data_IF_603293320595
#
_entry.id   IF_603293320595
#
_cell.length_a   1.000
_cell.length_b   1.000
_cell.length_c   1.000
_cell.angle_alpha   90.00
_cell.angle_beta   90.00
_cell.angle_gamma   90.00
#
_symmetry.space_group_name_H-M   'P 1'
#
loop_
_entity.id
_entity.type
_entity.pdbx_description
1 polymer ?
#
# COMPACT_ATOMS: atom_id res chain seq x y z
N UNK A 1 -11.08 22.41 1.23
CA UNK A 1 -11.38 20.88 2.06
C UNK A 1 -12.13 21.25 3.09
N UNK A 2 -12.73 20.01 3.05
CA UNK A 2 -13.61 20.58 4.42
C UNK A 2 -12.82 20.77 5.75
N UNK A 3 -13.07 21.61 6.92
CA UNK A 3 -13.20 21.12 7.70
C UNK A 3 -13.03 19.50 8.61
N UNK A 4 -13.53 18.51 7.98
CA UNK A 4 -13.76 17.49 8.53
C UNK A 4 -12.63 16.77 7.93
N UNK A 5 -11.94 16.59 6.42
CA UNK A 5 -10.83 16.31 5.98
C UNK A 5 -9.43 15.81 6.72
N UNK A 6 -9.57 14.55 7.36
CA UNK A 6 -8.42 14.68 8.31
C UNK A 6 -7.31 14.23 7.77
N UNK A 7 -6.37 14.45 8.48
CA UNK A 7 -5.31 13.87 7.72
C UNK A 7 -4.77 12.72 7.41
N UNK A 8 -5.66 11.51 8.04
CA UNK A 8 -5.85 10.38 7.27
C UNK A 8 -6.37 10.40 6.11
N UNK A 9 -7.14 11.23 5.74
CA UNK A 9 -7.83 11.47 4.11
C UNK A 9 -6.58 11.91 2.96
N UNK A 10 -5.74 12.06 3.56
CA UNK A 10 -4.95 13.07 2.55
C UNK A 10 -3.47 12.29 2.32
N UNK A 11 -2.98 11.68 3.40
CA UNK A 11 -1.99 10.79 3.41
C UNK A 11 -2.46 9.69 3.68
N UNK A 12 -3.28 9.05 4.59
CA UNK A 12 -3.57 7.71 4.57
C UNK A 12 -3.80 7.59 6.04
N UNK A 13 -4.65 6.24 6.15
CA UNK A 13 -4.56 5.89 7.82
C UNK A 13 -4.90 4.27 7.78
N UNK A 14 -4.77 3.78 9.03
CA UNK A 14 -5.45 2.42 9.79
C UNK A 14 -6.94 2.37 9.45
N UNK A 15 -7.37 1.51 8.44
CA UNK A 15 -9.05 1.49 8.20
C UNK A 15 -9.09 0.21 8.01
N UNK A 16 -10.35 -0.31 8.50
CA UNK A 16 -11.09 -1.85 8.82
C UNK A 16 -10.96 -1.94 7.29
N UNK A 17 -10.54 -3.08 6.57
CA UNK A 17 -10.49 -3.55 5.41
C UNK A 17 -11.02 -4.77 5.27
N UNK A 18 -11.55 -5.52 4.47
CA UNK A 18 -12.84 -6.49 4.22
C UNK A 18 -10.93 -7.17 3.71
N UNK A 19 -10.87 -8.93 4.29
CA UNK A 19 -9.79 -9.02 3.76
C UNK A 19 -9.94 -9.99 2.21
N UNK A 20 -10.73 -9.21 1.26
CA UNK A 20 -10.29 -9.77 0.39
C UNK A 20 -9.13 -8.31 0.02
N UNK A 21 -9.37 -7.31 0.40
CA UNK A 21 -8.22 -6.35 0.03
C UNK A 21 -7.24 -6.73 0.11
N UNK A 22 -6.67 -7.20 1.66
CA UNK A 22 -5.79 -7.65 2.13
C UNK A 22 -4.99 -9.13 1.17
N UNK A 23 -6.08 -9.61 0.73
CA UNK A 23 -5.43 -11.24 0.28
C UNK A 23 -5.04 -10.84 -1.39
N UNK A 24 -6.15 -10.12 -1.74
CA UNK A 24 -5.65 -9.76 -3.58
C UNK A 24 -4.85 -9.55 -3.70
N UNK A 25 -3.97 -8.62 -3.59
CA UNK A 25 -2.06 -8.38 -4.06
C UNK A 25 -1.25 -9.31 -3.47
N UNK A 26 -1.63 -10.28 -2.61
CA UNK A 26 -1.21 -11.48 -1.84
C UNK A 26 -1.12 -12.92 -3.10
N UNK A 27 -2.40 -12.67 -3.52
CA UNK A 27 -2.73 -13.57 -4.38
C UNK A 27 -2.49 -13.62 -5.71
N UNK A 28 -2.11 -11.91 -6.26
CA UNK A 28 -1.64 -11.57 -7.49
C UNK A 28 -0.17 -12.15 -7.07
N UNK A 29 0.67 -11.44 -6.16
CA UNK A 29 2.49 -12.14 -5.99
C UNK A 29 2.54 -13.47 -6.17
N UNK A 30 1.56 -14.21 -5.26
CA UNK A 30 1.50 -15.26 -5.20
C UNK A 30 1.37 -16.12 -7.05
N UNK A 31 0.15 -15.98 -7.82
CA UNK A 31 0.26 -16.56 -8.83
C UNK A 31 1.51 -15.97 -9.84
N UNK A 32 1.78 -15.01 -9.96
CA UNK A 32 3.41 -14.32 -10.50
C UNK A 32 4.47 -15.23 -10.50
N UNK A 33 4.46 -14.79 -9.37
CA UNK A 33 5.82 -16.18 -8.53
C UNK A 33 5.38 -17.39 -8.90
N UNK A 34 4.35 -18.31 -8.89
CA UNK A 34 3.66 -19.74 -9.21
C UNK A 34 3.65 -19.84 -10.45
N UNK A 35 3.51 -19.25 -11.70
CA UNK A 35 3.75 -18.80 -12.63
C UNK A 35 5.28 -18.78 -13.62
N UNK A 36 6.05 -17.74 -12.43
CA UNK A 36 7.61 -18.27 -12.77
C UNK A 36 8.38 -19.36 -12.46
N UNK A 37 7.61 -20.09 -11.39
CA UNK A 37 8.17 -21.68 -10.57
C UNK A 37 7.55 -22.58 -11.82
N UNK A 38 6.75 -22.97 -11.83
CA UNK A 38 5.56 -23.67 -12.16
C UNK A 38 4.93 -23.62 -13.71
N UNK A 39 5.05 -24.59 -14.19
CA UNK A 39 3.72 -24.60 -15.24
C UNK A 39 2.68 -24.10 -15.44
N UNK A 40 2.07 -23.29 -15.76
CA UNK A 40 0.40 -22.79 -16.20
C UNK A 40 -0.06 -23.79 -16.54
N UNK A 41 0.37 -24.75 -17.43
CA UNK A 41 -0.32 -25.20 -18.39
C UNK A 41 -0.69 -26.67 -17.52
N UNK A 42 0.35 -27.09 -17.16
CA UNK A 42 0.14 -28.54 -16.08
C UNK A 42 -0.72 -27.77 -14.79
N UNK A 43 -0.98 -26.93 -14.27
CA UNK A 43 -1.52 -26.64 -13.11
C UNK A 43 -2.90 -25.61 -13.16
N UNK A 44 -3.16 -25.80 -14.12
CA UNK A 44 -4.24 -24.97 -14.71
C UNK A 44 -5.72 -25.50 -13.47
N UNK A 45 -5.91 -26.70 -13.28
CA UNK A 45 -6.80 -26.94 -12.00
C UNK A 45 -6.41 -26.71 -10.44
N UNK A 46 -5.60 -26.29 -10.48
CA UNK A 46 -5.32 -26.15 -9.09
C UNK A 46 -5.18 -24.40 -9.16
N UNK A 47 -5.13 -23.94 -9.95
CA UNK A 47 -4.94 -21.97 -10.06
C UNK A 47 -6.54 -21.64 -10.58
N UNK A 48 -7.23 -22.04 -10.52
CA UNK A 48 -8.71 -22.24 -10.84
C UNK A 48 -9.06 -22.67 -9.56
N UNK A 49 -8.62 -23.44 -8.56
CA UNK A 49 -9.14 -23.90 -7.18
C UNK A 49 -8.76 -22.62 -6.33
N UNK A 50 -7.65 -22.42 -6.57
CA UNK A 50 -7.26 -20.46 -6.11
C UNK A 50 -8.00 -19.76 -6.29
N UNK A 51 -8.28 -19.43 -7.68
CA UNK A 51 -9.30 -18.55 -8.01
C UNK A 51 -10.58 -18.75 -7.41
N UNK A 52 -11.52 -20.15 -7.36
CA UNK A 52 -12.57 -20.58 -6.66
C UNK A 52 -12.53 -20.32 -5.20
N UNK A 53 -11.51 -20.72 -4.54
CA UNK A 53 -11.40 -20.24 -2.94
C UNK A 53 -11.39 -18.45 -2.63
N UNK A 54 -10.45 -17.95 -3.90
CA UNK A 54 -10.79 -16.40 -3.33
C UNK A 54 -11.74 -15.96 -3.93
N UNK A 55 -13.03 -16.43 -4.79
CA UNK A 55 -14.35 -15.78 -5.11
C UNK A 55 -15.42 -16.38 -4.33
N UNK A 56 -15.04 -17.57 -3.28
CA UNK A 56 -15.67 -17.76 -2.79
C UNK A 56 -15.42 -17.52 -1.23
N UNK A 57 -14.65 -16.55 -0.98
CA UNK A 57 -14.28 -15.70 0.47
C UNK A 57 -14.14 -16.79 1.09
N UNK A 58 -13.32 -18.01 0.42
CA UNK A 58 -12.66 -19.26 1.37
C UNK A 58 -11.16 -18.64 1.56
N UNK A 59 -10.89 -17.83 2.49
CA UNK A 59 -9.43 -17.36 3.33
C UNK A 59 -8.64 -18.49 3.76
N UNK A 60 -9.02 -19.26 4.52
CA UNK A 60 -8.49 -20.08 5.19
C UNK A 60 -7.98 -21.15 4.26
N UNK A 61 -9.08 -21.30 3.76
CA UNK A 61 -8.29 -22.77 2.19
C UNK A 61 -7.55 -21.89 1.78
N UNK A 62 -7.50 -20.76 1.04
CA UNK A 62 -6.55 -20.17 0.13
C UNK A 62 -5.10 -19.72 0.73
N UNK A 63 -5.41 -19.38 2.12
CA UNK A 63 -3.90 -19.37 2.66
C UNK A 63 -3.12 -20.90 3.00
N UNK A 64 -4.17 -21.83 3.39
CA UNK A 64 -3.55 -23.23 3.14
C UNK A 64 -3.32 -23.74 2.51
N UNK A 65 -3.35 -23.32 0.48
CA UNK A 65 -3.09 -23.85 -0.74
C UNK A 65 -1.73 -22.94 -0.75
N UNK A 66 -1.75 -21.42 -0.70
CA UNK A 66 -0.55 -21.03 -0.67
C UNK A 66 0.38 -21.13 -0.08
N UNK A 67 0.62 -21.24 0.96
CA UNK A 67 1.62 -21.77 2.37
C UNK A 67 2.22 -23.29 1.99
N UNK A 68 1.28 -24.29 1.57
CA UNK A 68 1.66 -25.70 0.73
C UNK A 68 2.50 -25.12 0.24
N UNK A 69 2.41 -24.27 -1.18
CA UNK A 69 3.12 -24.38 -2.41
C UNK A 69 4.69 -23.59 -2.56
N UNK A 70 4.47 -22.42 -1.40
CA UNK A 70 5.94 -21.85 -0.68
C UNK A 70 6.45 -22.62 0.13
N UNK A 71 6.38 -23.71 0.81
CA UNK A 71 6.70 -24.75 1.52
C UNK A 71 7.82 -25.94 0.39
N UNK A 72 6.66 -26.31 -0.45
CA UNK A 72 7.22 -27.17 -1.64
C UNK A 72 8.58 -26.44 -2.69
N UNK A 73 7.98 -24.99 -2.80
CA UNK A 73 8.90 -24.11 -3.93
C UNK A 73 10.13 -24.07 -2.78
N UNK A 74 10.57 -24.09 -1.66
CA UNK A 74 11.36 -23.38 -0.31
C UNK A 74 12.13 -24.73 -0.48
N UNK A 75 11.82 -26.06 -0.55
CA UNK A 75 12.32 -27.67 -0.10
C UNK A 75 13.17 -28.13 -1.47
N UNK A 76 12.50 -28.10 -2.70
CA UNK A 76 13.32 -28.95 -3.46
C UNK A 76 13.06 -28.36 -4.84
N UNK A 77 12.25 -27.33 -5.21
CA UNK A 77 11.97 -27.33 -6.73
C UNK A 77 12.78 -26.22 -7.46
N UNK A 78 13.74 -25.26 -6.65
CA UNK A 78 14.33 -24.04 -7.44
C UNK A 78 15.74 -24.81 -7.87
N UNK A 79 15.94 -25.43 -7.52
CA UNK A 79 17.71 -25.94 -7.69
C UNK A 79 18.18 -25.83 -9.37
N UNK A 80 16.88 -26.33 -10.46
CA UNK A 80 17.07 -26.55 -11.82
C UNK A 80 17.42 -25.26 -12.30
N UNK A 81 16.91 -23.94 -11.94
CA UNK A 81 16.84 -22.48 -12.76
C UNK A 81 18.08 -21.88 -12.26
N UNK A 82 18.24 -20.88 -13.40
CA UNK A 82 19.47 -19.99 -14.00
C UNK A 82 19.23 -19.00 -12.49
N UNK A 83 17.70 -18.74 -12.25
CA UNK A 83 17.49 -17.68 -10.82
C UNK A 83 16.95 -18.23 -9.97
N UNK A 84 17.57 -19.13 -9.58
CA UNK A 84 17.10 -20.08 -8.46
C UNK A 84 17.14 -19.24 -7.29
N UNK A 85 18.21 -18.60 -7.13
CA UNK A 85 18.31 -17.41 -5.90
C UNK A 85 17.59 -16.39 -5.79
N UNK A 86 16.87 -16.17 -6.59
CA UNK A 86 15.98 -14.68 -6.83
C UNK A 86 14.65 -15.43 -6.68
N UNK A 87 14.64 -16.20 -7.19
CA UNK A 87 13.56 -16.95 -6.59
C UNK A 87 13.06 -17.45 -5.84
N UNK A 88 13.98 -17.82 -4.62
CA UNK A 88 14.05 -18.34 -3.42
C UNK A 88 13.64 -16.81 -2.59
N UNK A 89 14.30 -16.33 -3.14
CA UNK A 89 14.50 -14.59 -1.89
C UNK A 89 12.10 -14.32 -2.19
N UNK A 90 12.15 -14.28 -3.26
CA UNK A 90 11.11 -13.62 -3.68
C UNK A 90 10.25 -14.60 -2.90
N UNK A 91 9.96 -16.30 -2.65
CA UNK A 91 9.11 -16.66 -1.88
C UNK A 91 9.48 -17.17 -0.72
N UNK A 92 10.94 -16.66 0.10
CA UNK A 92 10.88 -16.59 1.14
C UNK A 92 10.35 -15.22 1.78
N UNK A 93 10.17 -13.87 1.06
CA UNK A 93 9.45 -12.75 0.78
C UNK A 93 7.86 -13.00 1.01
N UNK A 94 7.47 -13.92 0.28
CA UNK A 94 5.71 -13.93 0.30
C UNK A 94 5.52 -14.71 1.40
N UNK A 95 6.16 -15.56 1.69
CA UNK A 95 6.08 -16.52 3.45
C UNK A 95 6.37 -15.80 4.55
N UNK A 96 6.88 -15.07 4.39
CA UNK A 96 6.71 -13.96 5.39
C UNK A 96 5.59 -13.52 5.18
N UNK A 97 5.18 -12.75 4.71
CA UNK A 97 3.67 -12.06 4.55
C UNK A 97 2.65 -12.75 4.45
N UNK A 98 2.68 -13.98 3.97
CA UNK A 98 1.65 -14.81 4.10
C UNK A 98 1.59 -15.04 5.63
N UNK A 99 2.79 -15.42 6.41
CA UNK A 99 2.45 -16.02 8.00
C UNK A 99 1.92 -14.53 8.53
N UNK A 100 2.71 -13.39 8.14
CA UNK A 100 1.70 -12.44 8.63
C UNK A 100 0.30 -11.91 8.51
N UNK A 101 0.04 -11.84 7.13
CA UNK A 101 -1.14 -11.88 6.74
C UNK A 101 -2.30 -13.20 7.92
N UNK A 102 -2.13 -14.09 7.46
CA UNK A 102 -2.30 -15.16 8.78
C UNK A 102 -2.52 -15.37 10.18
N UNK A 103 -1.56 -14.49 10.95
CA UNK A 103 -1.39 -14.08 12.22
C UNK A 103 -2.46 -12.85 12.45
N UNK A 104 -2.70 -11.82 11.47
CA UNK A 104 -3.68 -10.90 11.54
C UNK A 104 -4.94 -11.49 11.75
N UNK A 105 -5.37 -12.39 9.87
CA UNK A 105 -6.75 -13.07 9.99
C UNK A 105 -7.08 -13.84 11.72
N UNK A 106 -6.14 -14.46 12.02
CA UNK A 106 -6.58 -15.15 13.12
C UNK A 106 -6.69 -14.70 14.76
N UNK A 107 -6.03 -13.53 14.53
CA UNK A 107 -5.92 -12.36 15.98
C UNK A 107 -7.45 -11.76 15.65
N UNK A 108 -7.62 -11.15 14.25
CA UNK A 108 -8.99 -10.81 14.28
C UNK A 108 -10.63 -11.78 14.22
N UNK A 109 -10.96 -12.07 14.85
CA UNK A 109 -12.00 -12.94 14.97
C UNK A 109 -12.99 -12.29 13.99
N UNK A 110 -12.99 -11.40 13.93
CA UNK A 110 -14.44 -10.05 13.44
C UNK A 110 -13.85 -10.17 11.85
N UNK A 111 -14.75 -10.26 10.66
CA UNK A 111 -14.35 -10.26 9.24
C UNK A 111 -13.34 -8.31 8.94
N UNK A 112 -13.16 -7.52 9.86
CA UNK A 112 -12.14 -6.61 9.74
C UNK A 112 -11.00 -6.57 10.37
N UNK A 113 -9.90 -6.78 9.17
CA UNK A 113 -8.82 -6.42 9.57
C UNK A 113 -8.13 -4.76 9.58
N UNK A 114 -7.12 -4.03 10.18
CA UNK A 114 -7.20 -2.78 9.93
C UNK A 114 -5.64 -2.97 9.24
N UNK A 115 -5.56 -1.91 8.02
CA UNK A 115 -4.50 -1.84 6.97
C UNK A 115 -5.06 -0.45 7.02
N UNK A 116 -2.96 -0.39 6.73
CA UNK A 116 -2.99 1.33 6.42
C UNK A 116 -3.70 1.55 4.56
N UNK A 117 -4.29 2.43 4.65
CA UNK A 117 -4.39 3.02 3.14
C UNK A 117 -4.29 4.14 2.93
N UNK A 118 -3.64 3.71 1.73
CA UNK A 118 -3.05 5.48 1.14
C UNK A 118 -3.98 6.41 1.02
N UNK A 119 -3.43 7.21 1.86
CA UNK A 119 -4.95 8.97 1.00
C UNK A 119 -4.33 9.16 -0.01
N UNK A 120 -5.10 10.08 -0.59
CA UNK A 120 -5.66 10.55 -1.62
C UNK A 120 -4.17 11.02 -2.29
N UNK A 121 -3.23 12.26 -1.83
CA UNK A 121 -2.01 12.66 -2.05
C UNK A 121 -0.72 11.74 -2.17
N UNK A 122 -1.21 10.66 -1.20
CA UNK A 122 0.18 9.64 -1.45
C UNK A 122 -0.24 9.00 -2.63
N UNK A 123 -1.34 8.34 -2.72
CA UNK A 123 -1.81 7.87 -4.35
C UNK A 123 -1.55 8.54 -5.53
N UNK A 124 -1.74 10.53 -5.18
CA UNK A 124 -1.30 10.81 -6.26
C UNK A 124 0.28 11.29 -6.83
N UNK A 125 1.30 11.35 -5.90
CA UNK A 125 2.41 11.26 -5.51
C UNK A 125 3.05 10.79 -6.54
N UNK A 126 2.67 9.17 -6.31
CA UNK A 126 3.42 8.08 -7.00
C UNK A 126 2.47 7.82 -8.50
N UNK A 127 1.34 8.11 -8.70
CA UNK A 127 0.84 8.37 -10.07
C UNK A 127 0.97 9.42 -11.04
N UNK A 128 1.73 10.66 -10.62
CA UNK A 128 1.94 11.27 -10.95
C UNK A 128 0.46 12.46 -11.35
N UNK A 129 -0.50 12.15 -10.71
CA UNK A 129 -1.91 13.12 -10.56
C UNK A 129 -2.03 14.29 -10.45
N UNK A 130 -2.15 15.33 -10.56
CA UNK A 130 -2.54 16.57 -10.35
C UNK A 130 -3.29 16.95 -8.95
N UNK A 131 -2.93 17.18 -8.27
CA UNK A 131 -3.79 17.87 -6.46
C UNK A 131 -3.89 19.18 -6.93
N UNK A 132 -5.19 19.83 -6.32
CA UNK A 132 -5.75 20.97 -5.84
C UNK A 132 -6.13 20.62 -4.35
N UNK A 133 -5.48 21.55 -3.87
CA UNK A 133 -5.71 21.82 -2.48
C UNK A 133 -6.17 23.13 -1.88
N UNK A 134 -7.21 23.05 -1.55
CA UNK A 134 -7.63 24.23 -1.02
C UNK A 134 -8.12 24.59 0.24
N UNK A 135 -8.09 26.11 0.32
CA UNK A 135 -7.90 26.39 1.73
C UNK A 135 -6.95 25.66 2.44
N UNK A 136 -5.53 25.48 1.88
CA UNK A 136 -4.77 24.99 2.61
C UNK A 136 -4.34 25.56 4.52
N UNK A 137 -4.11 27.13 4.59
CA UNK A 137 -4.33 27.77 5.65
C UNK A 137 -5.18 26.83 6.65
N UNK A 138 -6.10 26.09 6.72
CA UNK A 138 -6.97 25.64 7.26
C UNK A 138 -6.55 24.18 8.05
N UNK A 139 -5.47 23.55 7.16
CA UNK A 139 -4.87 22.63 7.27
C UNK A 139 -3.99 22.42 8.92
N UNK A 140 -4.36 21.40 9.73
CA UNK A 140 -3.53 20.87 10.77
C UNK A 140 -1.81 21.26 10.23
N UNK A 141 -1.44 21.59 11.46
CA UNK A 141 0.62 21.52 10.97
C UNK A 141 1.22 20.54 10.91
N UNK A 142 0.37 19.17 12.03
CA UNK A 142 1.07 17.80 10.73
C UNK A 142 1.09 18.12 9.77
N UNK A 143 -0.32 17.92 8.54
CA UNK A 143 -0.51 18.09 7.54
C UNK A 143 0.96 18.95 7.08
N UNK A 144 0.80 20.25 7.19
CA UNK A 144 1.64 21.13 6.68
C UNK A 144 2.88 20.80 6.76
N UNK A 145 3.22 20.24 7.79
CA UNK A 145 5.13 19.76 7.90
C UNK A 145 5.04 18.38 7.20
N UNK A 146 4.14 17.57 7.02
CA UNK A 146 4.21 16.45 5.68
C UNK A 146 4.40 16.69 4.57
N UNK A 147 3.28 18.23 3.99
CA UNK A 147 3.76 18.81 2.74
C UNK A 147 5.26 19.87 2.58
N UNK A 148 5.56 20.10 3.34
CA UNK A 148 7.01 20.68 3.20
C UNK A 148 7.82 19.84 2.36
N UNK A 149 8.07 18.44 3.37
CA UNK A 149 9.08 17.59 2.34
C UNK A 149 8.48 17.27 1.26
N UNK A 150 7.25 17.73 1.26
CA UNK A 150 6.90 16.96 -0.75
C UNK A 150 7.57 18.21 -1.35
N UNK A 151 7.27 19.42 -0.82
CA UNK A 151 7.37 20.90 -1.76
C UNK A 151 9.04 21.30 -1.74
N UNK A 152 9.80 20.32 -0.56
CA UNK A 152 10.97 20.69 -0.66
C UNK A 152 11.95 20.20 -2.11
N UNK A 153 11.87 20.82 -3.07
CA UNK A 153 13.05 21.02 -4.34
C UNK A 153 12.37 19.88 -5.06
N UNK A 154 13.32 19.68 -6.06
CA UNK A 154 12.52 19.07 -7.29
C UNK A 154 12.45 17.55 -7.22
N UNK A 155 12.95 16.90 -5.57
CA UNK A 155 13.03 15.60 -5.63
C UNK A 155 12.26 15.30 -3.71
N UNK A 156 11.84 16.21 -3.84
CA UNK A 156 10.60 16.03 -2.50
C UNK A 156 10.19 14.75 -2.44
N UNK A 157 9.90 14.08 -0.91
CA UNK A 157 9.54 12.58 -0.87
C UNK A 157 8.33 13.12 -0.06
N UNK A 158 7.44 11.77 0.18
CA UNK A 158 6.42 12.06 1.26
C UNK A 158 6.83 11.00 2.31
N UNK A 159 7.44 11.33 3.16
CA UNK A 159 7.44 10.07 4.10
C UNK A 159 5.82 9.59 5.11
N UNK A 160 5.36 8.38 4.63
CA UNK A 160 4.21 8.20 5.21
C UNK A 160 4.55 7.37 6.82
N UNK A 161 4.48 8.66 8.24
CA UNK A 161 4.69 8.29 9.41
C UNK A 161 4.15 6.92 10.06
N UNK A 162 2.52 7.01 9.95
CA UNK A 162 1.63 6.23 10.05
C UNK A 162 2.07 4.86 9.39
N UNK A 163 2.57 4.44 8.27
CA UNK A 163 2.65 3.24 7.35
C UNK A 163 3.63 1.88 8.46
N UNK A 164 4.34 3.20 9.28
CA UNK A 164 5.33 2.04 10.17
C UNK A 164 6.95 1.42 9.09
N UNK A 165 6.51 1.84 7.94
CA UNK A 165 7.66 1.78 7.17
C UNK A 165 8.29 3.05 6.75
N UNK A 166 9.79 3.38 7.41
CA UNK A 166 9.98 4.43 6.66
C UNK A 166 10.46 4.87 5.07
N UNK A 167 9.91 4.31 4.62
CA UNK A 167 10.36 4.32 2.88
C UNK A 167 9.10 5.75 2.21
N UNK A 168 10.72 6.44 2.02
CA UNK A 168 9.78 7.92 1.54
C UNK A 168 9.18 7.50 0.06
N UNK A 169 8.11 8.26 -0.12
CA UNK A 169 7.34 7.90 -0.82
C UNK A 169 7.88 9.14 -1.94
N UNK A 170 8.47 8.65 -2.91
CA UNK A 170 9.44 9.30 -4.05
C UNK A 170 8.26 10.18 -4.85
N UNK A 171 8.54 11.16 -5.47
CA UNK A 171 7.34 12.15 -6.07
C UNK A 171 8.00 11.62 -7.54
N UNK A 172 6.38 11.40 -8.41
CA UNK A 172 6.49 11.09 -9.66
C UNK A 172 6.37 12.43 -10.24
N UNK A 173 8.07 12.35 -11.70
CA UNK A 173 7.76 13.63 -12.35
C UNK A 173 6.85 14.45 -13.36
N UNK A 174 5.89 13.86 -13.12
CA UNK A 174 4.90 14.44 -13.59
C UNK A 174 3.18 14.78 -12.69
N UNK A 175 3.72 14.96 -11.25
CA UNK A 175 3.06 15.12 -10.20
C UNK A 175 3.13 16.75 -10.47
N UNK A 176 2.02 17.12 -10.22
CA UNK A 176 1.26 18.85 -9.70
C UNK A 176 0.53 18.81 -8.59
N UNK A 177 1.72 19.95 -7.40
CA UNK A 177 0.66 20.36 -6.64
C UNK A 177 0.32 21.96 -6.71
N UNK A 178 -1.36 22.31 -6.94
CA UNK A 178 -1.45 23.33 -6.56
C UNK A 178 -2.60 23.40 -5.58
N UNK A 179 -1.92 24.74 -4.59
CA UNK A 179 -2.52 25.01 -3.10
C UNK A 179 -3.08 26.29 -3.48
N UNK A 180 -4.53 26.63 -3.14
CA UNK A 180 -5.55 27.92 -3.22
C UNK A 180 -5.43 28.18 -2.05
N UNK A 181 -4.75 29.34 -1.26
CA UNK A 181 -5.48 29.90 0.03
C UNK A 181 -6.29 31.19 0.13
N UNK A 182 -7.42 31.24 0.80
CA UNK A 182 -7.97 32.43 0.79
C UNK A 182 -7.57 33.42 1.68
N UNK A 183 -7.72 35.13 1.16
CA UNK A 183 -6.87 36.09 1.57
C UNK A 183 -7.18 36.10 3.03
N UNK A 184 -6.10 36.56 3.80
CA UNK A 184 -6.05 36.51 4.88
C UNK A 184 -6.50 38.08 5.70
N UNK A 185 -7.76 38.40 5.19
CA UNK A 185 -9.08 39.46 5.53
C UNK A 185 -10.39 38.79 6.27
N UNK A 186 -9.95 37.85 6.75
CA UNK A 186 -11.17 37.48 7.54
C UNK A 186 -10.46 37.04 9.18
N UNK A 187 -11.59 37.13 9.96
CA UNK A 187 -11.41 36.56 11.49
C UNK A 187 -10.89 35.07 11.40
N UNK A 188 -9.91 34.91 12.08
CA UNK A 188 -9.57 33.77 12.19
C UNK A 188 -8.71 32.49 11.43
N UNK A 189 -8.01 33.16 10.31
CA UNK A 189 -7.25 32.05 9.29
C UNK A 189 -5.64 32.67 9.65
N UNK A 190 -5.10 31.10 9.55
CA UNK A 190 -3.85 31.21 10.64
C UNK A 190 -3.10 31.39 9.15
N UNK A 191 -1.76 32.43 8.91
CA UNK A 191 -0.65 32.08 7.90
C UNK A 191 0.28 30.97 7.65
N UNK A 192 0.21 30.79 6.77
CA UNK A 192 0.91 29.53 6.16
C UNK A 192 2.71 29.67 6.89
N UNK A 193 3.19 28.40 7.37
CA UNK A 193 4.56 28.67 7.67
C UNK A 193 5.56 29.15 6.77
N UNK A 194 6.63 29.98 7.20
CA UNK A 194 7.48 30.49 6.22
C UNK A 194 8.25 29.34 4.81
N UNK A 195 8.13 28.41 5.69
CA UNK A 195 9.06 27.29 4.79
C UNK A 195 7.88 26.75 3.83
N UNK A 196 6.65 26.98 2.99
CA UNK A 196 5.56 27.07 2.39
C UNK A 196 5.81 27.86 1.50
N UNK A 197 5.53 29.35 1.72
CA UNK A 197 5.61 30.53 1.20
C UNK A 197 6.44 30.53 0.41
N UNK A 198 7.98 30.21 0.84
CA UNK A 198 9.57 30.89 -0.43
C UNK A 198 8.95 29.92 -1.69
#
# INVERSE_FOLDING_TARGET
MNQQSDTADLLGGYKPVDHKQILLPLREAFEDLFSQTYSRKQNLTFLGHVQTCFRGKRWQDLLKLMDHVCKSALTKELQEKSNAAVLQQQWEALAAKLSQTQQQIRTCETAMVFAFVEGTLAQAVKKGHWVLLDEINLAAAETLECLSGLLEGSAGSLVLLDRGDTEPLVRHPDFRLFACMNPATDVGKRNLPLGLRN
#
